data_IF_012249793219
#
_entry.id   IF_012249793219
#
_cell.length_a   1.000
_cell.length_b   1.000
_cell.length_c   1.000
_cell.angle_alpha   90.00
_cell.angle_beta   90.00
_cell.angle_gamma   90.00
#
_symmetry.space_group_name_H-M   'P 1'
#
loop_
_entity.id
_entity.type
_entity.pdbx_description
1 polymer ?
#
# COMPACT_ATOMS: atom_id res chain seq x y z
N UNK A 1 21.13 0.94 -6.12
CA UNK A 1 20.13 0.97 -4.98
C UNK A 1 19.15 -1.40 -5.71
N UNK A 2 19.02 -2.33 -4.99
CA UNK A 2 18.12 -3.27 -5.64
C UNK A 2 16.80 -3.12 -4.93
N UNK A 3 16.25 -4.37 -6.08
CA UNK A 3 14.79 -4.49 -6.05
C UNK A 3 14.32 -4.38 -4.38
N UNK A 4 14.89 -5.14 -3.72
CA UNK A 4 14.61 -5.37 -2.34
C UNK A 4 14.90 -3.95 -1.54
N UNK A 5 15.13 -3.18 -2.17
CA UNK A 5 15.73 -2.21 -1.22
C UNK A 5 14.33 -1.18 -1.20
N UNK A 6 14.19 -0.94 -2.38
CA UNK A 6 13.17 -0.10 -3.10
C UNK A 6 11.85 -0.87 -1.95
N UNK A 7 11.36 -2.12 -2.21
CA UNK A 7 10.23 -2.54 -1.23
C UNK A 7 10.42 -2.22 0.18
N UNK A 8 11.45 -2.09 0.57
CA UNK A 8 11.15 -1.75 2.05
C UNK A 8 10.72 -0.56 2.22
N UNK A 9 11.00 0.25 1.35
CA UNK A 9 10.50 1.84 1.17
C UNK A 9 8.76 2.40 1.63
N UNK A 10 8.92 0.88 0.97
CA UNK A 10 6.50 0.96 0.99
C UNK A 10 6.21 0.26 2.31
N UNK A 11 5.17 0.87 2.79
CA UNK A 11 3.92 0.71 3.50
C UNK A 11 4.17 -0.58 3.65
N UNK A 12 4.06 -1.75 5.13
CA UNK A 12 3.71 -3.08 5.02
C UNK A 12 2.34 -3.72 4.36
N UNK A 13 1.43 -2.51 4.78
CA UNK A 13 0.26 -2.72 4.48
C UNK A 13 0.01 -2.70 2.75
N UNK A 14 0.38 -1.70 2.67
CA UNK A 14 0.05 -1.23 1.04
C UNK A 14 1.13 -2.29 0.27
N UNK A 15 1.97 -2.49 0.35
CA UNK A 15 2.39 -3.75 -0.25
C UNK A 15 1.93 -5.74 -0.05
N UNK A 16 1.23 -5.28 0.82
CA UNK A 16 0.60 -6.71 1.54
C UNK A 16 -0.67 -6.71 0.18
N UNK A 17 -1.50 -5.19 0.57
CA UNK A 17 -2.89 -5.27 -0.23
C UNK A 17 -2.34 -5.56 -2.00
N UNK A 18 -1.18 -5.21 -2.36
CA UNK A 18 -1.18 -4.87 -3.70
C UNK A 18 -0.44 -6.39 -4.35
N UNK A 19 -0.19 -7.40 -3.48
CA UNK A 19 0.13 -8.88 -3.57
C UNK A 19 -1.09 -9.32 -3.70
N UNK A 20 -2.17 -9.09 -2.76
CA UNK A 20 -3.64 -9.55 -2.86
C UNK A 20 -4.54 -9.18 -4.13
N UNK A 21 -4.06 -7.94 -4.25
CA UNK A 21 -4.78 -7.26 -5.65
C UNK A 21 -4.05 -8.13 -7.29
N UNK A 22 -3.10 -8.17 -7.36
CA UNK A 22 -2.33 -9.37 -8.45
C UNK A 22 -3.06 -10.39 -8.43
N UNK A 23 -3.44 -10.83 -7.43
CA UNK A 23 -3.74 -12.64 -7.02
C UNK A 23 -5.50 -12.19 -7.49
N UNK A 24 -6.38 -11.83 -6.79
CA UNK A 24 -7.76 -11.69 -6.61
C UNK A 24 -8.12 -11.48 -8.05
N UNK A 25 -7.89 -9.84 -8.27
CA UNK A 25 -8.81 -9.13 -9.47
C UNK A 25 -8.44 -10.03 -10.42
N UNK A 26 -7.47 -11.12 -11.19
CA UNK A 26 -7.33 -11.34 -12.37
C UNK A 26 -8.74 -12.91 -12.48
N UNK A 27 -9.17 -12.69 -11.97
CA UNK A 27 -9.91 -13.85 -11.36
C UNK A 27 -11.56 -13.41 -11.01
N UNK A 28 -11.79 -12.21 -11.13
CA UNK A 28 -13.15 -11.94 -11.07
C UNK A 28 -13.67 -11.29 -12.15
N UNK A 29 -15.02 -10.96 -11.97
CA UNK A 29 -15.89 -10.13 -13.28
C UNK A 29 -15.06 -8.58 -12.91
N UNK A 30 -15.37 -7.71 -14.10
CA UNK A 30 -15.17 -6.53 -14.07
C UNK A 30 -16.15 -5.51 -12.43
N UNK A 31 -16.85 -5.71 -12.97
CA UNK A 31 -18.14 -5.01 -12.15
C UNK A 31 -17.44 -5.34 -10.24
N UNK A 32 -17.55 -6.78 -10.16
CA UNK A 32 -16.93 -7.33 -8.47
C UNK A 32 -15.42 -6.88 -8.62
N UNK A 33 -14.63 -6.64 -9.59
CA UNK A 33 -13.10 -6.20 -9.20
C UNK A 33 -13.72 -4.59 -8.41
N UNK A 34 -14.21 -3.78 -9.20
CA UNK A 34 -14.51 -2.64 -8.90
C UNK A 34 -14.99 -2.41 -7.48
N UNK A 35 -16.23 -3.00 -7.35
CA UNK A 35 -16.69 -2.97 -6.12
C UNK A 35 -15.79 -3.18 -4.87
N UNK A 36 -15.36 -4.93 -5.22
CA UNK A 36 -14.57 -4.62 -4.15
C UNK A 36 -12.79 -4.20 -3.85
N UNK A 37 -12.30 -3.90 -5.20
CA UNK A 37 -11.20 -2.86 -4.81
C UNK A 37 -11.50 -1.34 -4.69
N UNK A 38 -12.93 -0.90 -4.52
CA UNK A 38 -13.14 0.40 -3.90
C UNK A 38 -13.13 0.37 -2.65
N UNK A 39 -13.99 -0.49 -1.88
CA UNK A 39 -13.68 -0.76 -0.17
C UNK A 39 -12.66 -0.85 0.18
N UNK A 40 -11.57 -2.30 -0.65
CA UNK A 40 -10.06 -2.26 -0.34
C UNK A 40 -9.43 -0.74 -0.10
N UNK A 41 -9.43 0.05 -1.46
CA UNK A 41 -8.86 1.01 -1.13
C UNK A 41 -9.48 2.33 -0.02
N UNK A 42 -10.85 2.22 -0.21
CA UNK A 42 -11.10 2.98 1.02
C UNK A 42 -10.70 2.62 2.80
N UNK A 43 -10.62 1.37 2.73
CA UNK A 43 -9.83 0.92 3.80
C UNK A 43 -8.62 1.07 4.20
N UNK A 44 -7.77 0.94 3.20
CA UNK A 44 -6.70 1.14 3.01
C UNK A 44 -6.35 2.95 3.15
N UNK A 45 -6.62 3.83 2.56
CA UNK A 45 -6.78 5.23 2.76
C UNK A 45 -7.01 5.95 4.24
N UNK A 46 -7.98 5.12 5.20
CA UNK A 46 -8.49 5.30 6.26
C UNK A 46 -7.60 4.85 7.77
N UNK A 47 -6.78 4.33 6.91
CA UNK A 47 -5.54 3.49 8.10
C UNK A 47 -4.57 4.37 8.59
N UNK A 48 -4.00 4.08 9.68
CA UNK A 48 -2.91 4.52 10.22
C UNK A 48 -1.67 4.48 9.42
N UNK A 49 -1.39 3.73 8.93
CA UNK A 49 -0.11 3.60 7.84
C UNK A 49 -0.03 4.77 6.24
N UNK A 50 -1.50 4.79 5.57
CA UNK A 50 -1.71 5.67 4.99
C UNK A 50 -1.69 7.31 5.29
N UNK A 51 -2.07 7.39 6.86
CA UNK A 51 -1.70 8.99 7.36
C UNK A 51 -0.36 9.32 7.65
N UNK A 52 0.23 8.00 8.05
CA UNK A 52 1.74 8.25 8.75
C UNK A 52 2.67 8.62 7.38
N UNK A 53 2.29 7.61 6.32
CA UNK A 53 3.27 7.87 5.22
C UNK A 53 2.96 9.00 4.42
N UNK A 54 1.48 9.63 4.00
CA UNK A 54 1.14 11.00 3.69
C UNK A 54 1.74 11.60 4.67
N UNK A 55 2.04 11.88 5.50
CA UNK A 55 2.49 12.91 6.57
C UNK A 55 3.83 13.11 6.34
N UNK A 56 4.71 11.80 6.32
CA UNK A 56 6.12 11.48 6.12
C UNK A 56 6.06 12.08 4.73
N UNK A 57 5.46 11.94 3.87
CA UNK A 57 5.81 12.35 2.06
C UNK A 57 5.84 14.12 2.46
N UNK A 58 4.65 14.46 2.65
CA UNK A 58 4.18 16.12 3.20
C UNK A 58 5.39 16.46 4.08
N UNK A 59 6.02 15.91 4.70
CA UNK A 59 7.12 16.57 5.12
C UNK A 59 8.50 16.34 4.90
N UNK A 60 8.70 15.90 3.84
CA UNK A 60 9.65 15.41 3.28
C UNK A 60 10.82 14.29 4.33
N UNK A 61 10.20 13.22 5.14
CA UNK A 61 10.86 12.82 6.59
C UNK A 61 10.76 11.45 5.84
N UNK A 62 11.81 10.48 6.08
CA UNK A 62 11.24 9.14 6.01
C UNK A 62 10.35 8.69 6.80
N UNK A 63 9.65 7.57 6.11
CA UNK A 63 8.45 7.19 6.71
C UNK A 63 8.96 6.14 7.41
N UNK A 64 7.94 6.01 8.77
CA UNK A 64 8.27 5.39 9.86
C UNK A 64 8.44 3.93 9.99
N UNK A 65 8.17 3.06 9.12
CA UNK A 65 8.69 2.56 9.00
C UNK A 65 10.08 1.68 8.29
N UNK A 66 10.53 2.74 7.24
CA UNK A 66 12.28 2.62 6.74
C UNK A 66 13.11 2.38 7.83
N UNK A 67 13.17 1.31 7.81
CA UNK A 67 14.84 0.88 8.89
C UNK A 67 15.65 2.14 8.89
N UNK A 68 16.01 2.29 10.31
CA UNK A 68 17.52 3.35 10.92
C UNK A 68 18.34 3.14 10.62
N UNK A 69 18.62 1.74 10.06
CA UNK A 69 20.03 1.12 9.41
C UNK A 69 21.53 1.86 8.89
#
# INVERSE_FOLDING_TARGET
MCIRDRLRRGGPKALAATKQLLQRVRTMDRTEAFNWTAELSANLFASEEAQAGMGAFLKREPAPWIPTD
#
